data_IF_319294896000
#
_entry.id   IF_319294896000
#
_cell.length_a   1.000
_cell.length_b   1.000
_cell.length_c   1.000
_cell.angle_alpha   90.00
_cell.angle_beta   90.00
_cell.angle_gamma   90.00
#
_symmetry.space_group_name_H-M   'P 1'
#
loop_
_entity.id
_entity.type
_entity.pdbx_description
1 polymer ?
#
# COMPACT_ATOMS: atom_id res chain seq x y z
N UNK A 1 -3.70 -3.97 27.74
CA UNK A 1 -3.48 -5.37 28.11
C UNK A 1 -1.99 -5.79 27.91
N UNK A 2 -1.47 -6.80 28.45
CA UNK A 2 0.10 -7.04 27.75
C UNK A 2 0.34 -8.29 27.07
N UNK A 3 0.75 -8.78 26.24
CA UNK A 3 0.46 -9.63 24.55
C UNK A 3 2.33 -10.09 24.87
N UNK A 4 2.18 -11.56 25.09
CA UNK A 4 3.20 -12.16 24.73
C UNK A 4 3.71 -12.62 23.33
N UNK A 5 4.52 -12.11 22.48
CA UNK A 5 4.92 -12.65 21.14
C UNK A 5 5.16 -14.05 21.06
N UNK A 6 4.24 -14.62 20.02
CA UNK A 6 4.17 -16.35 19.48
C UNK A 6 5.03 -16.82 18.67
N UNK A 7 5.90 -17.69 18.04
CA UNK A 7 5.92 -18.31 16.91
C UNK A 7 5.14 -17.77 15.91
N UNK A 8 5.88 -17.10 14.55
CA UNK A 8 4.94 -16.80 13.70
C UNK A 8 3.86 -15.44 13.73
N UNK A 9 4.18 -14.41 14.97
CA UNK A 9 3.31 -13.40 14.96
C UNK A 9 4.02 -12.38 14.20
N UNK A 10 3.80 -11.25 13.57
CA UNK A 10 3.89 -10.02 13.48
C UNK A 10 3.36 -8.71 14.32
N UNK A 11 3.82 -7.75 13.89
CA UNK A 11 3.18 -6.86 14.75
C UNK A 11 1.77 -6.80 13.58
N UNK A 12 1.47 -6.72 12.81
CA UNK A 12 0.62 -6.48 12.09
C UNK A 12 -0.85 -7.68 12.11
N UNK A 13 0.54 -8.57 12.27
CA UNK A 13 -0.79 -10.11 12.86
C UNK A 13 -1.20 -9.91 13.79
N UNK A 14 -0.96 -9.54 15.01
CA UNK A 14 -1.57 -9.30 16.31
C UNK A 14 -2.17 -7.76 16.22
N UNK A 15 -1.95 -6.76 15.45
CA UNK A 15 -2.81 -5.54 15.05
C UNK A 15 -4.10 -6.05 15.23
N UNK A 16 -4.78 -6.54 13.08
CA UNK A 16 -5.09 -7.26 13.35
C UNK A 16 -6.23 -8.44 13.98
N UNK A 17 -5.89 -9.03 14.73
CA UNK A 17 -6.53 -10.06 15.58
C UNK A 17 -6.93 -9.13 16.96
N UNK A 18 -6.08 -8.09 17.66
CA UNK A 18 -6.89 -7.60 18.69
C UNK A 18 -7.66 -6.63 18.43
N UNK A 19 -8.01 -6.19 16.78
CA UNK A 19 -8.66 -4.53 16.55
C UNK A 19 -7.67 -3.74 16.38
N UNK A 20 -6.44 -3.53 16.54
CA UNK A 20 -5.76 -2.27 16.72
C UNK A 20 -5.15 -2.31 15.34
N UNK A 21 -4.27 -0.80 15.41
CA UNK A 21 -3.46 -0.72 14.15
C UNK A 21 -1.80 -1.31 14.65
N UNK A 22 -0.97 -1.28 13.98
CA UNK A 22 0.52 -1.35 14.33
C UNK A 22 1.07 -0.37 14.69
N UNK A 23 0.65 1.36 13.88
CA UNK A 23 0.87 2.32 14.65
C UNK A 23 0.89 2.44 15.93
N UNK A 24 -0.66 1.94 16.41
CA UNK A 24 -0.93 2.09 17.87
C UNK A 24 -0.42 1.47 18.75
N UNK A 25 0.26 0.08 18.47
CA UNK A 25 0.72 -0.72 19.39
C UNK A 25 2.31 -0.22 18.92
N UNK A 26 2.92 0.23 18.03
CA UNK A 26 4.59 0.72 18.15
C UNK A 26 4.61 1.99 19.17
N UNK A 27 3.55 2.75 18.62
CA UNK A 27 3.03 4.00 19.96
C UNK A 27 3.06 3.91 21.40
N UNK A 28 2.89 2.57 21.80
CA UNK A 28 2.18 1.76 23.32
C UNK A 28 3.84 1.66 23.53
N UNK A 29 4.73 0.91 22.87
CA UNK A 29 5.64 0.33 22.76
C UNK A 29 7.36 0.84 22.33
N UNK A 30 7.23 1.94 22.77
CA UNK A 30 8.94 3.15 22.23
C UNK A 30 9.61 2.02 23.12
N UNK A 31 9.76 0.91 23.62
CA UNK A 31 11.11 0.12 23.46
C UNK A 31 10.87 -0.61 22.03
N UNK A 32 10.29 -0.92 21.10
CA UNK A 32 10.45 -1.74 20.28
C UNK A 32 11.64 -0.47 19.06
N UNK A 33 12.58 -0.71 18.90
CA UNK A 33 13.36 0.27 18.08
C UNK A 33 13.14 -0.65 16.90
N UNK A 34 13.00 -1.54 16.21
CA UNK A 34 12.98 -2.04 15.00
C UNK A 34 11.28 -3.03 14.88
N UNK A 35 9.97 -2.35 14.35
CA UNK A 35 8.90 -2.80 14.42
C UNK A 35 8.80 -4.15 13.51
N UNK A 36 10.00 -4.22 12.51
CA UNK A 36 9.77 -5.22 11.84
C UNK A 36 10.87 -6.80 12.59
N UNK A 37 11.53 -6.67 13.34
CA UNK A 37 12.25 -7.40 13.99
C UNK A 37 11.99 -7.28 15.64
N UNK A 38 10.34 -8.16 15.40
CA UNK A 38 10.29 -8.84 17.18
C UNK A 38 10.29 -9.81 16.99
N UNK A 39 10.49 -10.52 18.83
CA UNK A 39 11.63 -11.62 19.68
C UNK A 39 10.14 -12.27 20.05
N UNK A 40 10.25 -13.38 19.83
CA UNK A 40 9.30 -14.35 20.77
C UNK A 40 9.57 -14.36 22.36
N UNK A 41 8.60 -14.33 22.76
CA UNK A 41 8.48 -14.30 23.79
C UNK A 41 8.74 -12.87 24.82
N UNK A 42 8.98 -12.25 23.80
CA UNK A 42 9.32 -10.49 24.01
C UNK A 42 7.67 -10.24 24.45
N UNK A 43 7.47 -9.18 25.28
CA UNK A 43 6.21 -8.75 25.93
C UNK A 43 5.88 -7.55 25.52
N UNK A 44 4.63 -7.09 24.72
CA UNK A 44 4.46 -6.14 24.24
C UNK A 44 3.04 -5.49 24.69
N UNK A 45 2.71 -3.82 24.98
CA UNK A 45 1.42 -3.43 25.48
C UNK A 45 0.66 -3.15 24.34
N UNK A 46 -0.32 -3.94 24.50
CA UNK A 46 -1.70 -3.38 23.70
C UNK A 46 -2.80 -2.05 24.05
N UNK A 47 -2.56 -1.26 23.05
CA UNK A 47 -3.25 -0.38 23.70
C UNK A 47 -4.51 -0.94 23.49
N UNK A 48 -5.64 -0.46 24.92
CA UNK A 48 -6.79 -0.49 25.08
C UNK A 48 -7.64 0.48 23.90
N UNK A 49 -8.64 0.28 22.91
CA UNK A 49 -9.11 1.09 21.82
C UNK A 49 -10.23 1.65 23.35
N UNK A 50 -10.26 2.64 23.79
CA UNK A 50 -10.99 3.53 24.29
C UNK A 50 -11.52 4.46 23.68
N UNK A 51 -11.98 4.28 22.49
CA UNK A 51 -12.48 5.32 21.83
C UNK A 51 -12.98 4.49 20.09
N UNK A 52 -13.99 3.12 20.24
CA UNK A 52 -14.65 2.58 19.88
C UNK A 52 -15.81 3.12 20.01
N UNK A 53 -16.10 4.48 19.23
CA UNK A 53 -17.54 5.27 19.14
C UNK A 53 -18.87 4.89 18.46
N UNK A 54 -19.68 3.58 19.97
CA UNK A 54 -20.68 2.54 19.59
C UNK A 54 -21.71 3.87 19.20
N UNK A 55 -22.02 4.42 18.14
CA UNK A 55 -23.00 5.61 17.65
C UNK A 55 -24.13 4.85 16.75
N UNK A 56 -24.66 3.90 17.32
CA UNK A 56 -25.87 3.52 16.13
C UNK A 56 -27.32 3.49 17.03
N UNK A 57 -28.18 4.54 16.59
CA UNK A 57 -29.59 5.10 17.02
C UNK A 57 -30.40 6.03 16.71
N UNK A 58 -30.90 6.12 15.88
CA UNK A 58 -32.16 6.15 15.72
C UNK A 58 -32.86 7.95 15.41
N UNK A 59 -33.20 7.85 14.07
CA UNK A 59 -34.23 8.65 13.57
C UNK A 59 -34.45 10.42 14.17
N UNK A 60 -35.24 11.11 12.34
CA UNK A 60 -36.47 11.72 12.67
C UNK A 60 -36.04 13.06 11.59
N UNK A 61 -36.45 13.48 10.86
CA UNK A 61 -36.92 14.75 9.51
C UNK A 61 -35.76 15.57 9.40
N UNK A 62 -35.94 16.64 8.54
CA UNK A 62 -36.65 16.73 6.95
C UNK A 62 -36.70 18.06 6.89
N UNK A 63 -36.77 18.26 5.04
CA UNK A 63 -37.14 19.07 4.85
C UNK A 63 -35.61 20.14 4.61
N UNK A 64 -35.10 20.96 3.76
CA UNK A 64 -35.70 21.84 2.51
C UNK A 64 -34.73 22.56 1.72
N UNK A 65 -34.76 22.54 0.69
CA UNK A 65 -34.48 23.40 -0.33
C UNK A 65 -32.97 24.83 0.18
N UNK A 66 -32.44 24.72 -0.98
CA UNK A 66 -32.11 25.62 -1.56
C UNK A 66 -30.73 26.58 -1.91
N UNK A 67 -30.39 26.89 -3.20
CA UNK A 67 -29.75 27.99 -4.23
C UNK A 67 -28.18 27.96 -4.18
N UNK A 68 -27.70 28.01 -5.10
CA UNK A 68 -26.09 28.73 -5.67
C UNK A 68 -26.11 30.01 -5.50
N UNK A 69 -25.36 31.15 -5.69
CA UNK A 69 -24.22 30.90 -6.89
C UNK A 69 -22.62 31.53 -6.77
N UNK A 70 -22.02 30.79 -7.42
CA UNK A 70 -20.62 31.18 -7.72
C UNK A 70 -19.87 32.71 -7.40
N UNK A 71 -18.38 32.74 -6.81
CA UNK A 71 -17.88 33.68 -7.53
C UNK A 71 -16.50 33.25 -7.57
N UNK A 72 -15.71 33.79 -8.51
CA UNK A 72 -13.98 33.31 -8.88
C UNK A 72 -13.36 34.29 -8.35
N UNK A 73 -12.49 34.64 -7.52
CA UNK A 73 -10.83 35.49 -7.17
C UNK A 73 -9.58 34.54 -6.84
N UNK A 74 -8.79 34.81 -7.94
CA UNK A 74 -7.27 34.26 -7.45
C UNK A 74 -6.67 35.62 -6.92
N UNK A 75 -6.26 35.75 -6.00
CA UNK A 75 -4.50 36.39 -6.39
C UNK A 75 -3.54 35.51 -6.16
N UNK A 76 -2.54 35.79 -6.60
CA UNK A 76 -0.89 35.64 -6.46
C UNK A 76 -0.39 36.12 -5.27
N UNK A 77 0.62 36.22 -4.59
CA UNK A 77 2.20 35.43 -4.71
C UNK A 77 2.73 35.99 -3.10
N UNK A 78 3.23 34.68 -2.55
CA UNK A 78 4.56 35.31 -2.38
C UNK A 78 5.37 34.66 -0.88
N UNK A 79 6.56 33.99 -1.17
CA UNK A 79 7.29 33.06 0.16
C UNK A 79 7.29 33.24 1.48
N UNK A 80 7.33 31.92 2.56
CA UNK A 80 7.65 32.46 3.41
C UNK A 80 7.86 31.33 4.56
N UNK A 81 9.13 30.66 4.32
CA UNK A 81 9.45 29.89 5.34
C UNK A 81 8.98 28.98 6.80
N UNK A 82 8.98 27.20 6.14
CA UNK A 82 9.43 26.47 7.50
C UNK A 82 8.18 26.15 8.32
N UNK A 83 7.21 25.72 6.84
CA UNK A 83 6.99 24.83 8.13
C UNK A 83 6.91 23.50 7.72
N UNK A 84 6.69 22.41 8.93
CA UNK A 84 6.62 20.85 9.02
C UNK A 84 5.90 20.46 8.24
N UNK A 85 5.42 20.55 7.05
CA UNK A 85 3.91 19.97 6.45
C UNK A 85 3.82 18.88 6.91
N UNK A 86 3.07 18.25 7.94
CA UNK A 86 2.14 17.16 8.14
C UNK A 86 1.08 17.31 7.28
N UNK A 87 1.09 16.33 6.46
CA UNK A 87 0.07 16.27 5.40
C UNK A 87 -1.50 15.52 5.70
N UNK A 88 -2.24 16.29 6.29
CA UNK A 88 -3.03 16.03 7.21
C UNK A 88 -3.65 14.50 6.68
N UNK A 89 -4.33 13.81 7.55
CA UNK A 89 -5.03 12.73 6.96
C UNK A 89 -5.98 12.32 5.95
N UNK A 90 -6.46 11.74 4.84
CA UNK A 90 -7.15 11.46 3.91
C UNK A 90 -8.34 11.16 4.80
N UNK A 91 -9.50 11.74 4.65
CA UNK A 91 -11.26 11.83 4.82
C UNK A 91 -11.64 11.39 3.46
N UNK A 92 -12.95 10.84 3.97
CA UNK A 92 -14.28 10.20 2.98
C UNK A 92 -15.34 10.87 3.99
N UNK A 93 -16.17 11.79 3.45
CA UNK A 93 -17.47 12.18 4.02
C UNK A 93 -17.95 10.84 3.95
N UNK A 94 -18.31 9.79 3.33
CA UNK A 94 -18.57 9.05 3.59
C UNK A 94 -18.52 7.54 3.88
N UNK A 95 -17.35 7.75 4.80
CA UNK A 95 -16.78 6.21 5.70
C UNK A 95 -16.15 6.81 6.81
N UNK A 96 -15.92 6.30 8.07
CA UNK A 96 -15.14 6.46 8.87
C UNK A 96 -13.67 5.94 8.63
N UNK A 97 -13.41 5.82 7.39
CA UNK A 97 -11.64 4.94 7.06
C UNK A 97 -11.38 6.14 6.57
N UNK A 98 -10.27 6.73 7.26
CA UNK A 98 -9.37 7.71 7.13
C UNK A 98 -7.52 7.15 6.89
N UNK A 99 -6.80 7.60 5.85
CA UNK A 99 -5.78 7.07 5.23
C UNK A 99 -5.05 8.15 6.02
N UNK A 100 -3.42 7.71 6.40
CA UNK A 100 -2.52 8.27 7.05
C UNK A 100 -1.67 9.34 6.36
N UNK A 101 -1.79 10.65 6.46
CA UNK A 101 -1.02 11.24 5.93
C UNK A 101 0.42 10.99 5.98
N UNK A 102 1.18 10.34 6.84
CA UNK A 102 2.22 10.10 6.49
C UNK A 102 2.17 8.26 7.74
N UNK A 103 3.25 7.76 7.24
CA UNK A 103 3.71 6.32 7.93
C UNK A 103 5.06 6.44 9.04
N UNK A 104 5.03 5.65 9.26
CA UNK A 104 6.44 4.92 10.31
C UNK A 104 7.42 4.94 9.24
N UNK A 105 7.29 4.56 7.90
CA UNK A 105 7.96 4.33 6.70
C UNK A 105 9.14 3.66 7.30
N UNK A 106 9.21 2.38 7.98
CA UNK A 106 11.00 2.21 8.28
C UNK A 106 11.63 1.19 6.64
N UNK A 107 12.38 1.38 6.56
CA UNK A 107 13.49 0.34 5.45
C UNK A 107 13.39 -1.08 5.74
N UNK A 108 13.63 -1.76 4.49
CA UNK A 108 14.36 -3.06 4.61
C UNK A 108 15.67 -3.41 4.90
N UNK A 109 16.11 -3.94 5.49
CA UNK A 109 17.43 -4.44 5.94
C UNK A 109 17.92 -5.64 5.36
N UNK A 110 19.00 -6.13 5.22
CA UNK A 110 19.62 -6.95 4.61
C UNK A 110 19.01 -8.78 5.03
N UNK A 111 18.80 -8.79 6.22
CA UNK A 111 18.31 -9.52 6.77
C UNK A 111 17.08 -9.80 6.32
N UNK A 112 16.37 -9.40 5.90
CA UNK A 112 14.45 -9.21 5.53
C UNK A 112 14.50 -10.13 3.86
N UNK A 113 15.59 -9.45 3.10
CA UNK A 113 15.86 -10.15 1.91
C UNK A 113 15.98 -11.91 2.24
N UNK A 114 16.69 -11.93 3.16
CA UNK A 114 17.21 -13.84 3.64
C UNK A 114 16.19 -14.42 3.87
N UNK A 115 15.52 -13.55 5.17
CA UNK A 115 14.43 -14.10 5.22
C UNK A 115 12.89 -14.63 4.56
N UNK A 116 12.71 -13.36 3.40
CA UNK A 116 11.66 -13.55 2.39
C UNK A 116 12.17 -14.73 1.58
N UNK A 117 13.85 -14.82 1.25
CA UNK A 117 13.97 -15.84 0.43
C UNK A 117 14.23 -17.17 1.11
N UNK A 118 14.48 -17.44 2.23
CA UNK A 118 13.65 -18.92 3.06
C UNK A 118 12.34 -19.06 2.83
N UNK A 119 11.65 -18.24 3.29
CA UNK A 119 9.68 -18.14 3.19
C UNK A 119 9.62 -18.58 1.77
N UNK A 120 10.23 -18.36 0.79
CA UNK A 120 10.16 -18.31 -0.48
C UNK A 120 10.76 -20.16 -1.36
N UNK A 121 11.96 -20.26 -0.45
CA UNK A 121 12.56 -21.37 -1.09
C UNK A 121 13.69 -20.83 -2.15
N UNK A 122 13.91 -19.67 -2.22
CA UNK A 122 14.89 -19.49 -3.49
C UNK A 122 16.18 -18.49 -2.82
N UNK A 123 16.90 -17.96 -3.51
CA UNK A 123 18.10 -17.09 -3.29
C UNK A 123 18.04 -15.91 -2.94
N UNK A 124 17.93 -15.12 -1.91
CA UNK A 124 17.98 -13.90 -1.81
C UNK A 124 18.31 -12.67 -2.69
N UNK A 125 19.26 -13.23 -3.58
CA UNK A 125 19.75 -12.40 -4.98
C UNK A 125 18.15 -12.48 -5.55
N UNK A 126 17.54 -12.84 -6.07
CA UNK A 126 16.35 -13.30 -6.74
C UNK A 126 15.26 -12.51 -6.12
N UNK A 127 15.03 -12.36 -4.70
CA UNK A 127 14.37 -11.61 -4.09
C UNK A 127 14.61 -9.88 -4.10
N UNK A 128 16.18 -9.75 -4.11
CA UNK A 128 16.57 -8.31 -4.59
C UNK A 128 16.41 -8.16 -6.22
N UNK A 129 16.38 -8.62 -6.40
CA UNK A 129 16.54 -8.71 -8.12
C UNK A 129 14.79 -7.96 -8.46
N UNK A 130 13.47 -8.35 -7.77
CA UNK A 130 12.67 -8.40 -7.85
C UNK A 130 12.66 -7.02 -7.34
N UNK A 131 12.95 -6.83 -6.25
CA UNK A 131 12.74 -5.72 -5.27
C UNK A 131 13.54 -4.36 -6.08
N UNK A 132 14.79 -4.57 -6.94
CA UNK A 132 15.11 -3.40 -7.51
C UNK A 132 14.48 -2.79 -8.80
N UNK A 133 13.96 -4.05 -9.39
CA UNK A 133 13.33 -3.57 -11.04
C UNK A 133 11.77 -3.09 -10.78
N UNK A 134 10.95 -3.51 -8.90
CA UNK A 134 9.84 -2.98 -8.88
C UNK A 134 9.77 -1.46 -8.53
N UNK A 135 10.95 -1.40 -7.59
CA UNK A 135 11.32 0.11 -7.17
C UNK A 135 11.73 0.78 -8.16
N UNK A 136 12.86 0.86 -8.86
CA UNK A 136 13.49 1.30 -9.63
C UNK A 136 15.03 1.66 -8.41
N UNK A 137 15.26 0.60 -7.79
CA UNK A 137 16.49 0.44 -6.90
C UNK A 137 16.08 1.44 -5.77
N UNK A 138 14.80 2.20 -5.65
CA UNK A 138 14.57 3.46 -4.66
C UNK A 138 13.84 2.73 -3.47
N UNK A 139 13.70 3.45 -2.31
CA UNK A 139 12.25 3.56 -1.22
C UNK A 139 11.23 2.86 -1.82
N UNK A 140 10.63 2.63 -1.07
CA UNK A 140 8.94 2.35 -0.80
C UNK A 140 8.05 2.96 -0.62
N UNK A 141 8.49 4.17 -0.42
CA UNK A 141 8.19 5.55 0.67
C UNK A 141 9.06 6.29 -0.80
N UNK A 142 7.86 7.54 -0.27
CA UNK A 142 8.22 8.99 -0.95
C UNK A 142 8.47 10.05 0.14
N UNK A 143 9.42 10.92 -0.11
CA UNK A 143 9.70 12.00 0.69
C UNK A 143 8.71 12.28 2.16
N UNK A 144 7.35 12.17 1.70
CA UNK A 144 6.74 12.37 2.81
C UNK A 144 6.01 11.21 3.60
N UNK A 145 7.38 10.28 3.56
CA UNK A 145 6.92 8.97 4.06
C UNK A 145 6.05 8.14 4.38
N UNK A 146 5.31 8.56 2.47
CA UNK A 146 3.80 7.58 1.95
C UNK A 146 4.41 6.53 1.32
N UNK A 147 3.47 5.40 1.43
CA UNK A 147 4.35 4.57 0.27
C UNK A 147 3.83 4.84 -1.04
N UNK A 148 5.00 4.64 -2.09
CA UNK A 148 4.67 5.06 -3.64
C UNK A 148 3.40 4.26 -3.93
N UNK A 149 2.63 5.27 -4.43
CA UNK A 149 1.55 4.10 -5.26
C UNK A 149 1.31 4.76 -6.56
N UNK A 150 0.67 4.22 -7.76
CA UNK A 150 0.08 3.49 -8.84
C UNK A 150 -1.67 3.73 -9.38
N UNK A 151 -2.49 5.07 -9.05
CA UNK A 151 -3.83 4.78 -9.58
C UNK A 151 -4.21 3.95 -10.52
N UNK A 152 -4.84 3.21 -9.97
CA UNK A 152 -5.91 2.19 -11.76
C UNK A 152 -6.90 3.01 -11.98
N UNK A 153 -7.16 3.73 -13.26
CA UNK A 153 -8.55 4.16 -13.12
C UNK A 153 -9.74 3.26 -13.58
N UNK A 154 -9.47 2.01 -14.62
CA UNK A 154 -9.61 0.66 -15.01
C UNK A 154 -9.72 0.12 -13.98
N UNK A 155 -9.26 -0.27 -12.78
CA UNK A 155 -9.39 -0.83 -11.93
C UNK A 155 -10.56 0.00 -11.01
N UNK A 156 -10.67 1.43 -10.71
CA UNK A 156 -11.21 2.14 -10.20
C UNK A 156 -13.08 2.29 -10.72
N UNK A 157 -12.87 2.08 -12.00
CA UNK A 157 -14.30 1.77 -13.16
C UNK A 157 -15.01 0.65 -12.61
N UNK A 158 -13.93 -0.54 -12.62
CA UNK A 158 -14.18 -2.01 -12.42
C UNK A 158 -15.00 -2.20 -10.81
N UNK A 159 -13.88 -1.70 -9.85
CA UNK A 159 -14.58 -1.66 -8.19
C UNK A 159 -15.88 -0.93 -8.56
N UNK A 160 -16.20 0.35 -8.94
CA UNK A 160 -17.31 0.93 -8.17
C UNK A 160 -18.40 0.77 -9.34
N UNK A 161 -18.50 -0.30 -10.33
CA UNK A 161 -19.42 -0.82 -11.36
C UNK A 161 -19.92 0.53 -12.20
N UNK A 162 -18.24 1.29 -12.73
CA UNK A 162 -18.54 2.40 -13.52
C UNK A 162 -19.77 3.24 -12.91
N UNK A 163 -19.94 3.29 -11.78
CA UNK A 163 -20.76 4.72 -11.34
C UNK A 163 -20.38 5.76 -11.69
N UNK A 164 -19.12 5.79 -11.33
CA UNK A 164 -18.03 7.19 -12.38
C UNK A 164 -17.63 7.55 -13.45
N UNK A 165 -18.23 6.45 -14.55
CA UNK A 165 -17.71 6.67 -16.03
C UNK A 165 -17.96 8.61 -16.40
N UNK A 166 -19.42 9.03 -16.00
CA UNK A 166 -19.33 10.15 -16.22
C UNK A 166 -19.07 11.37 -15.72
N UNK A 167 -19.79 10.97 -14.47
CA UNK A 167 -19.18 12.32 -12.91
C UNK A 167 -17.68 12.56 -13.13
N UNK A 168 -16.78 11.40 -13.18
CA UNK A 168 -15.33 11.51 -12.85
C UNK A 168 -14.70 10.35 -13.93
N UNK A 169 -14.70 10.91 -14.94
CA UNK A 169 -14.34 10.06 -16.30
C UNK A 169 -12.79 9.80 -16.26
N UNK A 170 -11.89 11.25 -15.85
CA UNK A 170 -10.30 10.69 -15.51
C UNK A 170 -10.33 9.72 -14.28
N UNK A 171 -11.27 9.12 -13.09
CA UNK A 171 -10.88 8.28 -12.00
C UNK A 171 -11.85 7.20 -12.64
N UNK A 172 -12.51 7.12 -13.95
CA UNK A 172 -13.22 6.09 -14.41
C UNK A 172 -12.86 5.69 -15.58
N UNK A 173 -12.43 4.76 -16.23
CA UNK A 173 -11.97 4.52 -17.89
C UNK A 173 -11.30 3.43 -18.01
N UNK A 174 -11.87 3.16 -19.21
CA UNK A 174 -11.29 1.52 -19.82
C UNK A 174 -9.91 1.66 -19.68
N UNK A 175 -9.61 0.21 -19.69
CA UNK A 175 -8.19 0.41 -20.30
C UNK A 175 -7.54 0.73 -21.08
N UNK A 176 -7.91 0.58 -22.27
CA UNK A 176 -7.18 1.24 -23.76
C UNK A 176 -7.62 2.84 -23.84
N UNK A 177 -8.24 3.34 -22.89
CA UNK A 177 -8.39 4.80 -22.52
C UNK A 177 -6.97 5.83 -22.43
N UNK A 178 -7.12 7.27 -23.29
CA UNK A 178 -5.75 7.72 -23.36
C UNK A 178 -5.73 8.28 -22.06
N UNK A 179 -7.03 8.48 -20.84
CA UNK A 179 -6.79 9.06 -19.94
C UNK A 179 -6.03 7.78 -18.62
N UNK A 180 -6.05 6.94 -18.69
CA UNK A 180 -5.04 5.72 -18.18
C UNK A 180 -3.56 6.46 -18.17
N UNK A 181 -3.13 6.77 -19.09
CA UNK A 181 -1.81 7.35 -19.62
C UNK A 181 -1.66 8.83 -18.90
N UNK A 182 -2.77 9.65 -19.34
CA UNK A 182 -2.90 10.49 -18.62
C UNK A 182 -2.95 10.56 -16.95
N UNK A 183 -3.75 9.83 -16.28
CA UNK A 183 -3.71 9.30 -14.81
C UNK A 183 -2.35 9.83 -14.26
N UNK A 184 -1.43 8.65 -14.65
CA UNK A 184 -0.06 8.47 -14.70
C UNK A 184 1.25 9.39 -14.46
N UNK A 185 0.71 10.36 -15.34
CA UNK A 185 1.52 11.82 -15.33
C UNK A 185 0.93 12.41 -13.72
N UNK A 186 0.28 12.31 -12.87
CA UNK A 186 -0.46 13.34 -12.25
C UNK A 186 0.10 13.04 -11.09
N UNK A 187 0.26 13.86 -9.64
CA UNK A 187 0.77 13.31 -8.67
C UNK A 187 -0.90 12.23 -8.08
N UNK A 188 -0.28 10.92 -7.80
CA UNK A 188 -1.25 10.02 -7.91
C UNK A 188 -1.86 9.88 -6.01
N UNK A 189 -1.08 10.97 -5.10
CA UNK A 189 -2.03 10.94 -3.79
C UNK A 189 -3.04 11.67 -4.12
N UNK A 190 -2.62 12.76 -5.23
CA UNK A 190 -3.66 13.70 -5.70
C UNK A 190 -4.82 12.86 -6.27
N UNK A 191 -4.17 11.73 -7.14
CA UNK A 191 -5.61 11.32 -7.29
C UNK A 191 -6.37 10.02 -6.93
N UNK A 192 -5.36 9.74 -6.06
CA UNK A 192 -6.07 8.39 -4.85
C UNK A 192 -6.84 9.35 -3.81
N UNK A 193 -6.56 10.53 -3.64
CA UNK A 193 -7.34 12.06 -2.68
C UNK A 193 -8.40 12.06 -3.06
N UNK A 194 -8.79 11.95 -4.22
CA UNK A 194 -10.36 12.49 -5.30
C UNK A 194 -11.30 11.24 -4.96
N UNK A 195 -10.48 9.64 -6.01
CA UNK A 195 -11.17 8.49 -5.52
C UNK A 195 -11.48 8.34 -4.28
N UNK A 196 -10.65 8.29 -3.08
CA UNK A 196 -10.96 7.97 -2.15
C UNK A 196 -12.22 8.66 -1.43
N UNK A 197 -12.43 10.10 -1.35
CA UNK A 197 -13.41 10.91 -0.95
C UNK A 197 -15.26 10.45 -2.02
N UNK A 198 -14.51 9.57 -2.98
CA UNK A 198 -15.66 9.23 -3.99
C UNK A 198 -16.49 7.61 -3.05
N UNK A 199 -14.59 7.07 -3.00
CA UNK A 199 -15.36 5.52 -2.94
C UNK A 199 -14.04 5.05 -2.47
N UNK A 200 -13.78 5.19 -0.66
CA UNK A 200 -12.42 4.41 0.12
C UNK A 200 -12.49 2.81 -0.60
N UNK A 201 -13.31 2.15 -0.14
CA UNK A 201 -12.63 0.51 -0.65
C UNK A 201 -12.28 0.52 -2.51
N UNK A 202 -12.89 0.63 -3.07
CA UNK A 202 -12.88 0.90 -4.12
C UNK A 202 -11.23 1.67 -4.60
N UNK A 203 -11.43 2.84 -4.04
CA UNK A 203 -9.92 3.56 -4.79
C UNK A 203 -8.54 2.59 -4.19
N UNK A 204 -8.91 2.44 -2.92
CA UNK A 204 -7.62 1.74 -2.02
C UNK A 204 -6.90 -0.14 -2.92
N UNK A 205 -8.31 -0.35 -3.60
CA UNK A 205 -8.43 -2.05 -4.27
C UNK A 205 -7.74 -1.35 -6.13
N UNK A 206 -7.90 -0.04 -6.05
CA UNK A 206 -7.50 0.20 -7.66
C UNK A 206 -6.14 0.99 -7.14
N UNK A 207 -5.48 1.01 -6.14
CA UNK A 207 -4.20 2.01 -6.07
C UNK A 207 -3.00 0.31 -6.42
N UNK A 208 -1.91 0.56 -6.87
CA UNK A 208 -0.40 -0.39 -5.90
C UNK A 208 0.18 0.30 -5.71
N UNK A 209 0.96 -0.36 -4.48
CA UNK A 209 1.22 0.14 -3.03
C UNK A 209 3.01 -0.37 -2.80
N UNK A 210 3.44 0.76 -2.16
CA UNK A 210 4.82 0.80 -1.74
C UNK A 210 5.91 -0.14 -2.71
N UNK A 211 6.78 -1.29 -2.55
CA UNK A 211 8.25 -0.78 -3.57
C UNK A 211 7.87 -2.07 -4.17
N UNK A 212 6.88 -3.29 -3.91
CA UNK A 212 6.80 -4.00 -4.92
C UNK A 212 5.70 -3.87 -5.71
N UNK A 213 5.03 -2.53 -5.64
CA UNK A 213 4.04 -2.30 -6.26
C UNK A 213 2.47 -3.53 -5.99
N UNK A 214 2.42 -4.14 -5.31
CA UNK A 214 1.56 -4.99 -4.95
C UNK A 214 0.04 -4.35 -4.75
N UNK A 215 -0.89 -5.07 -6.16
CA UNK A 215 -2.52 -4.10 -6.04
C UNK A 215 -3.36 -4.29 -4.72
N UNK A 216 -3.79 -3.09 -4.52
CA UNK A 216 -4.69 -3.19 -3.27
C UNK A 216 -5.96 -4.13 -3.38
N UNK A 217 -6.29 -4.68 -4.59
CA UNK A 217 -7.80 -5.73 -4.93
C UNK A 217 -6.82 -7.13 -4.37
N UNK A 218 -5.63 -7.29 -4.66
CA UNK A 218 -4.90 -8.33 -3.82
C UNK A 218 -4.51 -8.70 -2.36
N UNK A 219 -5.49 -7.76 -1.76
CA UNK A 219 -5.16 -7.71 -0.15
C UNK A 219 -5.30 -9.39 0.85
N UNK A 220 -6.68 -10.07 0.13
CA UNK A 220 -6.84 -11.06 0.61
C UNK A 220 -6.13 -12.38 0.13
N UNK A 221 -5.79 -12.24 -0.83
CA UNK A 221 -4.64 -13.70 -1.17
C UNK A 221 -3.46 -13.38 -0.50
N UNK A 222 -3.35 -12.19 -0.05
CA UNK A 222 -1.49 -11.94 0.35
C UNK A 222 -1.17 -11.85 1.82
N UNK A 223 -2.77 -12.23 2.21
CA UNK A 223 -3.36 -12.57 3.88
C UNK A 223 -3.79 -11.70 4.54
N UNK A 224 -4.70 -10.72 4.34
CA UNK A 224 -5.23 -9.79 4.67
C UNK A 224 -6.55 -10.01 4.76
N UNK A 225 -7.18 -9.33 6.01
CA UNK A 225 -8.67 -9.55 6.11
C UNK A 225 -9.68 -8.61 5.02
N UNK A 226 -8.97 -7.32 5.22
CA UNK A 226 -9.50 -6.08 4.18
C UNK A 226 -8.79 -5.73 3.99
N UNK A 227 -9.02 -4.15 2.98
CA UNK A 227 -8.32 -3.39 2.36
C UNK A 227 -7.83 -2.32 3.04
N UNK A 228 -8.36 -2.07 4.18
CA UNK A 228 -8.10 -1.30 5.17
C UNK A 228 -6.78 -1.59 5.91
N UNK A 229 -6.84 -2.84 6.64
CA UNK A 229 -5.28 -3.40 7.14
C UNK A 229 -3.99 -3.72 6.49
N UNK A 230 -4.64 -4.05 5.02
CA UNK A 230 -3.36 -4.12 3.98
C UNK A 230 -3.16 -2.46 4.01
N UNK A 231 -3.68 -1.56 3.43
CA UNK A 231 -3.35 0.03 2.90
C UNK A 231 -2.37 0.32 4.31
N UNK A 232 -2.93 0.35 5.31
CA UNK A 232 -2.19 0.81 6.99
C UNK A 232 -1.24 0.22 7.04
N UNK A 233 -1.07 -1.41 6.58
CA UNK A 233 0.02 -1.76 7.13
C UNK A 233 1.69 -1.65 6.09
N UNK A 234 0.90 -0.75 4.88
CA UNK A 234 1.80 0.00 3.88
C UNK A 234 2.16 1.12 4.08
N UNK A 235 1.88 1.73 5.33
CA UNK A 235 2.62 2.77 5.92
C UNK A 235 3.53 2.30 7.06
N UNK A 236 3.33 0.98 7.44
CA UNK A 236 4.16 1.35 8.72
C UNK A 236 6.09 0.68 7.73
N UNK A 237 6.25 -0.06 7.27
CA UNK A 237 7.29 -0.96 6.90
C UNK A 237 7.60 -1.74 5.07
N UNK A 238 8.49 -1.32 4.36
CA UNK A 238 9.15 -2.17 3.34
C UNK A 238 9.23 -3.26 3.78
N UNK A 239 9.19 -3.45 5.00
CA UNK A 239 8.72 -5.37 5.25
C UNK A 239 7.22 -5.63 5.01
N UNK A 240 6.77 -5.03 5.41
CA UNK A 240 4.86 -4.73 5.12
C UNK A 240 4.82 -5.07 3.36
N UNK A 241 5.28 -4.35 2.76
CA UNK A 241 5.27 -4.14 1.38
C UNK A 241 5.75 -6.01 0.93
N UNK A 242 7.18 -6.51 1.41
CA UNK A 242 7.98 -7.68 1.11
C UNK A 242 6.57 -8.30 1.61
N UNK A 243 6.27 -8.46 2.36
CA UNK A 243 5.19 -9.44 3.05
C UNK A 243 4.07 -9.49 2.02
N UNK A 244 3.50 -8.64 1.47
CA UNK A 244 2.58 -8.28 0.40
C UNK A 244 2.75 -9.03 -0.97
N UNK A 245 4.01 -8.47 -1.46
CA UNK A 245 4.92 -9.33 -2.23
C UNK A 245 4.89 -11.29 -2.45
N UNK A 246 5.23 -11.34 -1.07
CA UNK A 246 5.46 -12.70 -0.53
C UNK A 246 4.45 -13.43 -0.84
N UNK A 247 2.64 -12.86 -0.15
CA UNK A 247 1.74 -13.41 -0.21
C UNK A 247 1.23 -13.41 -1.82
N UNK A 248 1.53 -12.41 -2.86
CA UNK A 248 0.76 -12.80 -3.99
C UNK A 248 1.77 -13.58 -4.81
N UNK A 249 3.01 -14.14 -4.32
CA UNK A 249 4.01 -14.84 -4.99
C UNK A 249 3.15 -16.23 -4.81
N UNK A 250 3.05 -16.41 -3.86
CA UNK A 250 2.33 -17.85 -3.39
C UNK A 250 1.57 -17.90 -3.86
N UNK A 251 0.01 -17.51 -3.48
CA UNK A 251 -1.06 -17.65 -4.49
C UNK A 251 -1.50 -17.89 -5.90
N UNK A 252 -0.73 -16.91 -6.80
CA UNK A 252 0.30 -16.70 -8.03
C UNK A 252 0.83 -18.18 -8.14
N UNK A 253 1.51 -18.75 -7.48
CA UNK A 253 2.69 -19.82 -7.92
C UNK A 253 3.46 -19.53 -8.28
N UNK A 254 4.20 -17.80 -8.45
CA UNK A 254 5.15 -17.62 -8.92
C UNK A 254 6.76 -17.75 -8.46
N UNK A 255 6.53 -18.50 -7.22
CA UNK A 255 7.82 -18.72 -6.39
C UNK A 255 8.91 -19.85 -7.25
N UNK A 256 7.80 -20.91 -7.61
CA UNK A 256 8.61 -21.88 -8.73
C UNK A 256 9.63 -21.02 -10.00
N UNK A 257 8.85 -19.96 -10.58
CA UNK A 257 9.85 -19.35 -11.00
C UNK A 257 11.33 -18.70 -11.27
N UNK A 258 10.99 -17.99 -9.37
CA UNK A 258 11.70 -17.25 -8.90
C UNK A 258 13.13 -18.63 -8.19
N UNK A 259 12.98 -19.69 -7.84
CA UNK A 259 13.73 -20.90 -7.76
C UNK A 259 14.80 -21.08 -9.08
N UNK A 260 13.91 -21.33 -10.46
CA UNK A 260 14.41 -21.89 -11.43
C UNK A 260 14.97 -20.90 -12.59
N UNK A 261 15.10 -19.35 -11.48
CA UNK A 261 15.29 -18.04 -12.35
C UNK A 261 14.81 -18.11 -14.28
N UNK A 262 13.41 -18.19 -13.80
CA UNK A 262 12.83 -18.14 -15.33
C UNK A 262 11.62 -16.87 -15.46
N UNK A 263 12.69 -15.54 -15.18
CA UNK A 263 12.63 -13.98 -15.28
C UNK A 263 11.06 -14.18 -16.45
N UNK A 264 11.46 -14.85 -17.50
CA UNK A 264 10.11 -14.74 -18.54
C UNK A 264 8.82 -14.55 -17.62
N UNK A 265 8.84 -16.12 -17.71
CA UNK A 265 7.63 -16.48 -17.04
C UNK A 265 7.38 -15.98 -15.73
N UNK A 266 8.13 -15.27 -14.78
CA UNK A 266 8.12 -14.52 -13.30
C UNK A 266 7.32 -13.12 -14.42
N UNK A 267 8.10 -12.72 -14.70
CA UNK A 267 7.19 -11.32 -15.15
C UNK A 267 6.23 -11.18 -16.07
N UNK A 268 6.04 -11.96 -16.50
CA UNK A 268 4.60 -12.27 -16.97
C UNK A 268 3.31 -12.80 -15.89
N UNK A 269 3.71 -13.24 -15.41
CA UNK A 269 2.85 -13.57 -14.18
C UNK A 269 2.85 -12.84 -13.16
N UNK A 270 3.85 -11.53 -12.64
CA UNK A 270 4.01 -10.30 -11.98
C UNK A 270 3.16 -9.38 -12.73
N UNK A 271 4.14 -8.88 -13.71
CA UNK A 271 3.90 -7.66 -14.30
C UNK A 271 2.28 -7.93 -15.71
N UNK A 272 2.28 -8.87 -16.07
CA UNK A 272 0.70 -9.03 -16.38
C UNK A 272 1.79 -9.11 -18.36
N UNK A 273 0.87 -9.04 -19.18
CA UNK A 273 1.04 -9.36 -20.46
C UNK A 273 1.83 -7.94 -21.65
N UNK A 274 1.83 -6.99 -20.71
CA UNK A 274 3.18 -5.79 -21.33
C UNK A 274 4.42 -6.30 -20.74
N UNK A 275 4.94 -7.19 -19.95
CA UNK A 275 6.44 -7.32 -19.05
C UNK A 275 7.37 -7.16 -20.64
N UNK A 276 7.43 -8.15 -21.22
CA UNK A 276 8.45 -8.15 -22.43
C UNK A 276 8.67 -6.13 -23.07
N UNK A 277 7.79 -5.76 -23.17
CA UNK A 277 7.66 -4.25 -24.10
C UNK A 277 8.39 -3.72 -23.42
N UNK A 278 8.22 -3.67 -21.71
CA UNK A 278 9.22 -3.02 -20.40
C UNK A 278 10.12 -3.70 -19.91
N UNK A 279 10.63 -4.62 -20.61
CA UNK A 279 12.05 -5.23 -20.04
C UNK A 279 12.21 -6.04 -18.94
N UNK A 280 10.78 -6.13 -18.16
CA UNK A 280 10.75 -6.44 -16.65
C UNK A 280 12.10 -7.65 -16.28
N UNK A 281 11.62 -9.11 -17.37
CA UNK A 281 12.57 -10.24 -17.34
C UNK A 281 14.06 -10.36 -17.73
N UNK A 282 14.15 -9.38 -18.43
CA UNK A 282 15.83 -9.01 -18.56
C UNK A 282 16.61 -7.96 -17.46
N UNK A 283 15.78 -7.04 -17.05
CA UNK A 283 16.25 -6.13 -16.13
C UNK A 283 16.05 -6.95 -14.66
N UNK A 284 15.15 -8.10 -14.38
CA UNK A 284 15.36 -8.55 -13.19
C UNK A 284 16.41 -9.79 -13.90
N UNK A 285 16.66 -10.67 -14.21
CA UNK A 285 17.79 -11.55 -14.98
C UNK A 285 19.21 -10.49 -14.87
N UNK A 286 19.06 -9.29 -15.17
CA UNK A 286 20.74 -8.43 -14.91
C UNK A 286 20.94 -8.05 -12.96
N UNK A 287 19.79 -8.09 -12.52
CA UNK A 287 19.70 -7.34 -10.95
C UNK A 287 20.08 -8.74 -9.98
N UNK A 288 20.13 -9.82 -10.68
CA UNK A 288 19.81 -11.10 -10.01
C UNK A 288 21.42 -11.14 -10.83
N UNK A 289 22.36 -11.17 -11.61
CA UNK A 289 23.21 -11.67 -11.76
C UNK A 289 24.45 -10.70 -10.94
N UNK A 290 24.27 -9.23 -10.65
CA UNK A 290 24.74 -8.24 -9.61
C UNK A 290 24.78 -8.77 -8.04
N UNK A 291 23.64 -9.36 -7.97
CA UNK A 291 23.34 -9.55 -6.31
C UNK A 291 24.20 -11.03 -6.15
N UNK A 292 24.06 -11.72 -7.09
CA UNK A 292 24.40 -13.19 -7.03
C UNK A 292 25.86 -13.40 -7.01
N UNK A 293 26.54 -12.15 -7.71
CA UNK A 293 28.22 -11.94 -7.48
C UNK A 293 28.61 -11.39 -5.94
N UNK A 294 27.77 -10.93 -5.18
CA UNK A 294 28.00 -9.77 -3.97
C UNK A 294 27.30 -10.94 -2.74
N UNK A 295 26.86 -12.15 -2.67
CA UNK A 295 26.29 -13.35 -2.08
C UNK A 295 27.56 -14.05 -1.46
#
# INVERSE_FOLDING_TARGET
MDYVIRPGDTLSKIASRNGVTVRDIVSANPQITNPNAISIGQRISLPTNAGGDTGGGGSGGGGTSSANPASNTRPTTSEGNGAVSSNPPLTSPNSDWTLPGEGLALKLVPSDFDAAARELGCESAAVRAVAEVESGGRSGFDAQKRPKILFEVHKFRKHTARRYDQTHPHLSAPYDSPRRRESYRKDQWAVLREAFALDPEAAAKSCSWGMFQVMGENYEMCGWRSVRTFVEDMFVSEAQHMRAFLGFCRDKRLTRHLITKNWAAFALGYNGEDYASNQYHTKMAEAYRRYARRS
#
